data_IF_860308787425
#
_entry.id   IF_860308787425
#
_cell.length_a   1.000
_cell.length_b   1.000
_cell.length_c   1.000
_cell.angle_alpha   90.00
_cell.angle_beta   90.00
_cell.angle_gamma   90.00
#
_symmetry.space_group_name_H-M   'P 1'
#
loop_
_entity.id
_entity.type
_entity.pdbx_description
1 polymer ?
#
# COMPACT_ATOMS: atom_id res chain seq x y z
N UNK A 1 -19.77 22.22 -14.38
CA UNK A 1 -19.16 21.66 -13.20
C UNK A 1 -18.35 21.82 -12.95
N UNK A 2 -17.72 22.21 -12.00
CA UNK A 2 -16.34 22.75 -11.41
C UNK A 2 -15.78 21.11 -10.71
N UNK A 3 -14.36 20.58 -11.68
CA UNK A 3 -13.52 19.78 -10.92
C UNK A 3 -12.96 20.00 -9.73
N UNK A 4 -13.70 20.02 -8.81
CA UNK A 4 -12.66 19.13 -7.70
C UNK A 4 -11.93 17.50 -8.14
N UNK A 5 -10.88 18.28 -8.41
CA UNK A 5 -9.54 16.90 -9.33
C UNK A 5 -10.43 15.68 -8.43
N UNK A 6 -10.68 14.53 -9.23
CA UNK A 6 -11.53 13.18 -8.91
C UNK A 6 -10.83 12.53 -7.66
N UNK A 7 -9.62 13.01 -7.68
CA UNK A 7 -8.35 12.47 -6.70
C UNK A 7 -8.82 13.18 -5.31
N UNK A 8 -9.29 13.88 -5.21
CA UNK A 8 -9.49 14.97 -3.90
C UNK A 8 -10.77 14.33 -3.29
N UNK A 9 -12.05 14.13 -4.37
CA UNK A 9 -13.53 13.48 -4.34
C UNK A 9 -12.99 12.34 -3.53
N UNK A 10 -11.98 11.64 -4.09
CA UNK A 10 -11.69 9.85 -3.68
C UNK A 10 -11.12 9.60 -2.46
N UNK A 11 -10.09 10.74 -2.35
CA UNK A 11 -9.84 11.12 -1.02
C UNK A 11 -10.25 11.35 0.40
N UNK A 12 -11.40 12.05 -0.12
CA UNK A 12 -12.73 12.24 1.01
C UNK A 12 -13.45 11.04 1.26
N UNK A 13 -13.43 10.29 0.17
CA UNK A 13 -13.85 9.20 0.49
C UNK A 13 -13.93 8.43 1.11
N UNK A 14 -12.13 7.87 0.81
CA UNK A 14 -11.45 7.20 1.52
C UNK A 14 -10.77 7.96 3.30
N UNK A 15 -11.58 8.52 3.86
CA UNK A 15 -11.09 9.22 4.90
C UNK A 15 -9.30 9.32 4.40
N UNK A 16 -8.49 9.94 3.71
CA UNK A 16 -7.49 10.43 3.58
C UNK A 16 -7.22 12.11 3.70
N UNK A 17 -7.51 12.07 5.28
CA UNK A 17 -7.75 13.77 5.54
C UNK A 17 -5.79 13.98 5.61
N UNK A 18 -5.57 14.99 6.51
CA UNK A 18 -4.30 15.88 6.67
C UNK A 18 -3.88 15.25 7.98
N UNK A 19 -4.44 14.99 8.89
CA UNK A 19 -4.23 13.68 10.08
C UNK A 19 -3.28 12.56 9.21
N UNK A 20 -3.94 11.72 8.53
CA UNK A 20 -3.78 10.52 8.32
C UNK A 20 -2.37 10.50 7.46
N UNK A 21 -2.25 11.57 6.45
CA UNK A 21 -1.56 11.83 5.50
C UNK A 21 -0.14 12.24 6.15
N UNK A 22 -0.25 12.78 8.07
CA UNK A 22 0.89 13.22 8.74
C UNK A 22 1.24 11.54 8.96
N UNK A 23 0.52 10.62 9.72
CA UNK A 23 0.98 9.64 10.25
C UNK A 23 1.43 8.71 9.06
N UNK A 24 0.96 8.63 7.73
CA UNK A 24 2.13 7.88 7.15
C UNK A 24 3.02 8.15 6.57
N UNK A 25 3.42 9.59 6.27
CA UNK A 25 4.72 10.19 6.52
C UNK A 25 5.72 10.16 7.92
N UNK A 26 5.03 9.77 9.07
CA UNK A 26 5.43 9.73 10.04
C UNK A 26 6.30 8.01 10.29
N UNK A 27 5.38 7.39 9.56
CA UNK A 27 5.55 6.07 9.30
C UNK A 27 6.51 5.30 8.04
N UNK A 28 6.62 6.46 7.42
CA UNK A 28 7.38 6.21 5.91
C UNK A 28 8.57 5.15 6.17
N UNK A 29 9.62 5.64 6.98
CA UNK A 29 10.76 5.07 7.50
C UNK A 29 10.47 3.07 7.87
N UNK A 30 9.59 3.04 8.57
CA UNK A 30 8.95 2.12 8.94
C UNK A 30 8.51 0.85 7.96
N UNK A 31 7.50 1.90 7.51
CA UNK A 31 6.96 1.20 6.15
C UNK A 31 8.34 0.79 5.03
N UNK A 32 8.78 1.89 4.49
CA UNK A 32 10.14 1.68 3.38
C UNK A 32 11.03 0.33 3.97
N UNK A 33 11.41 0.01 5.25
CA UNK A 33 12.43 -0.80 5.93
C UNK A 33 11.44 -2.29 5.67
N UNK A 34 10.15 -2.94 6.31
CA UNK A 34 9.70 -3.66 5.64
C UNK A 34 8.79 -4.19 4.46
N UNK A 35 8.31 -3.20 4.12
CA UNK A 35 7.79 -3.89 2.61
C UNK A 35 7.95 -4.42 1.48
N UNK A 36 9.80 -4.61 1.57
CA UNK A 36 10.67 -5.23 0.70
C UNK A 36 9.99 -6.97 0.70
N UNK A 37 10.37 -7.00 1.81
CA UNK A 37 9.88 -8.25 2.96
C UNK A 37 8.92 -8.70 2.64
N UNK A 38 7.83 -7.96 3.09
CA UNK A 38 5.85 -8.16 2.40
C UNK A 38 5.97 -8.79 1.08
N UNK A 39 6.86 -7.70 0.33
CA UNK A 39 6.40 -8.16 -0.89
C UNK A 39 7.10 -9.30 -1.80
N UNK A 40 8.15 -9.96 -0.82
CA UNK A 40 8.40 -11.00 -1.32
C UNK A 40 7.42 -12.24 -0.79
N UNK A 41 6.93 -12.04 -0.14
CA UNK A 41 5.99 -12.83 0.62
C UNK A 41 4.72 -12.94 -0.02
N UNK A 42 4.21 -11.47 -0.12
CA UNK A 42 2.91 -11.76 -1.68
C UNK A 42 3.05 -11.88 -3.19
N UNK A 43 4.56 -12.13 -3.64
CA UNK A 43 4.96 -12.21 -5.31
C UNK A 43 4.81 -13.88 -4.93
N UNK A 44 5.64 -14.68 -3.93
CA UNK A 44 5.26 -16.21 -3.31
C UNK A 44 4.01 -16.59 -2.83
N UNK A 45 3.43 -15.86 -2.55
CA UNK A 45 1.86 -16.12 -2.79
C UNK A 45 1.39 -16.24 -3.80
N UNK A 46 1.10 -15.49 -4.59
CA UNK A 46 0.08 -14.76 -5.91
C UNK A 46 0.78 -16.16 -6.90
N UNK A 47 1.96 -16.60 -6.98
CA UNK A 47 2.80 -17.35 -7.76
C UNK A 47 2.20 -18.97 -7.57
N UNK A 48 1.15 -19.55 -6.32
CA UNK A 48 1.23 -20.42 -5.82
C UNK A 48 -0.67 -20.74 -7.11
N UNK A 49 -0.88 -19.09 -7.59
CA UNK A 49 -2.77 -19.69 -8.11
C UNK A 49 -2.13 -19.33 -9.81
N UNK A 50 -3.18 -20.01 -10.40
CA UNK A 50 -2.82 -19.64 -11.61
C UNK A 50 -3.32 -18.64 -12.40
N UNK A 51 -4.40 -17.82 -12.05
CA UNK A 51 -5.00 -17.16 -12.08
C UNK A 51 -4.07 -15.90 -11.90
N UNK A 52 -3.36 -15.21 -11.29
CA UNK A 52 -2.38 -14.73 -10.83
C UNK A 52 -1.12 -14.57 -11.24
N UNK A 53 -0.35 -16.43 -11.58
CA UNK A 53 0.66 -16.79 -11.97
C UNK A 53 0.55 -16.43 -13.58
N UNK A 54 -0.54 -16.53 -14.14
CA UNK A 54 0.01 -16.42 -15.83
C UNK A 54 -0.31 -15.12 -16.29
N UNK A 55 -0.23 -14.39 -15.56
CA UNK A 55 -0.08 -12.09 -15.49
C UNK A 55 1.44 -12.07 -15.87
N UNK A 56 2.14 -13.20 -15.54
CA UNK A 56 3.68 -13.33 -15.64
C UNK A 56 4.75 -13.96 -16.46
N UNK A 57 5.56 -13.54 -17.36
CA UNK A 57 6.12 -14.02 -18.25
C UNK A 57 7.15 -15.12 -17.49
N UNK A 58 7.66 -14.77 -16.35
CA UNK A 58 8.73 -15.50 -15.68
C UNK A 58 9.23 -14.56 -14.13
N UNK A 59 10.20 -15.21 -13.75
CA UNK A 59 10.22 -14.95 -12.61
C UNK A 59 11.15 -13.37 -12.54
N UNK A 60 11.45 -12.87 -13.44
CA UNK A 60 11.84 -11.82 -13.95
C UNK A 60 11.22 -10.38 -13.95
N UNK A 61 10.10 -10.96 -14.83
CA UNK A 61 8.91 -9.80 -14.78
C UNK A 61 8.32 -9.90 -13.34
N UNK A 62 8.53 -10.81 -12.94
CA UNK A 62 7.43 -10.14 -11.60
C UNK A 62 8.70 -9.59 -10.29
N UNK A 63 10.13 -10.04 -10.58
CA UNK A 63 10.68 -8.91 -9.75
C UNK A 63 11.09 -7.44 -10.11
N UNK A 64 10.45 -7.58 -11.55
CA UNK A 64 10.45 -6.01 -11.83
C UNK A 64 9.29 -5.39 -11.65
N UNK A 65 8.00 -6.35 -11.60
CA UNK A 65 7.09 -5.73 -10.71
C UNK A 65 6.98 -5.41 -9.69
N UNK A 66 7.37 -6.48 -8.71
CA UNK A 66 7.85 -6.00 -6.93
C UNK A 66 8.55 -5.06 -7.16
N UNK A 67 9.94 -4.50 -7.69
CA UNK A 67 10.79 -3.21 -8.05
C UNK A 67 9.54 -1.78 -8.03
N UNK A 68 8.55 -2.15 -9.39
CA UNK A 68 7.52 -1.21 -9.44
C UNK A 68 6.27 -0.86 -8.46
N UNK A 69 6.02 -2.18 -7.80
CA UNK A 69 5.29 -1.67 -6.30
C UNK A 69 6.11 -0.78 -5.41
N UNK A 70 7.49 -1.21 -5.25
CA UNK A 70 8.35 -0.55 -3.80
C UNK A 70 7.91 0.96 -4.33
N UNK A 71 8.08 1.62 -5.57
CA UNK A 71 7.84 2.79 -6.18
C UNK A 71 7.11 3.44 -5.84
N UNK A 72 5.71 2.65 -5.79
CA UNK A 72 4.45 2.98 -5.82
C UNK A 72 4.03 3.03 -4.60
N UNK A 73 4.36 2.82 -3.56
CA UNK A 73 4.33 2.82 -1.92
C UNK A 73 5.22 3.64 -1.22
N UNK A 74 6.29 4.22 -2.22
CA UNK A 74 6.95 4.75 -1.81
C UNK A 74 6.51 6.57 -1.64
N UNK A 75 5.63 6.67 -2.86
CA UNK A 75 4.91 7.74 -3.14
C UNK A 75 3.76 7.92 -2.32
N UNK A 76 3.32 6.40 -1.90
CA UNK A 76 1.86 6.89 -0.83
C UNK A 76 2.00 7.18 0.27
N UNK A 77 3.40 6.88 0.81
CA UNK A 77 4.11 7.19 2.18
C UNK A 77 4.86 8.08 2.20
N UNK A 78 4.88 9.01 1.43
CA UNK A 78 5.26 10.61 1.40
C UNK A 78 3.76 11.17 1.77
N UNK A 79 3.00 10.88 1.80
CA UNK A 79 1.74 11.62 2.24
C UNK A 79 1.13 12.17 1.35
N UNK A 80 2.05 12.90 0.41
CA UNK A 80 1.49 14.01 -0.47
C UNK A 80 0.83 13.61 -1.93
N UNK A 81 -0.50 13.52 -1.35
CA UNK A 81 -1.26 13.64 -2.42
C UNK A 81 -2.06 14.09 -3.90
N UNK A 82 -0.17 14.61 -4.35
CA UNK A 82 -0.30 15.40 -5.44
C UNK A 82 -0.15 14.94 -6.91
N UNK A 83 0.43 15.29 -7.56
CA UNK A 83 -0.08 15.14 -9.44
C UNK A 83 0.98 13.61 -9.27
N UNK A 84 1.84 13.37 -8.65
CA UNK A 84 2.99 12.23 -8.57
C UNK A 84 1.94 11.15 -8.11
N UNK A 85 1.41 11.72 -7.00
CA UNK A 85 0.15 9.84 -6.77
C UNK A 85 -0.52 9.85 -7.50
N UNK A 86 -1.16 10.81 -8.14
CA UNK A 86 -2.27 10.63 -9.26
C UNK A 86 -1.85 9.78 -10.38
N UNK A 87 -0.36 10.16 -10.64
CA UNK A 87 0.09 9.49 -11.69
C UNK A 87 0.26 8.28 -11.80
N UNK A 88 0.82 8.04 -10.80
CA UNK A 88 1.57 6.51 -9.69
C UNK A 88 0.12 5.83 -9.65
N UNK A 89 -0.92 5.86 -9.31
CA UNK A 89 -2.24 5.05 -9.10
C UNK A 89 -3.02 4.86 -10.13
N UNK A 90 -2.72 6.16 -10.87
CA UNK A 90 -3.55 5.81 -12.26
C UNK A 90 -2.59 4.56 -13.44
N UNK A 91 -1.34 5.00 -12.88
CA UNK A 91 -0.80 3.53 -14.17
C UNK A 91 -0.76 2.27 -13.23
N UNK A 92 -0.80 2.44 -12.22
CA UNK A 92 -1.26 1.15 -11.37
C UNK A 92 -2.26 0.00 -12.00
N UNK A 93 -3.44 1.35 -11.97
CA UNK A 93 -5.08 0.80 -12.36
C UNK A 93 -4.89 0.36 -13.51
N UNK A 94 -4.35 1.31 -14.85
CA UNK A 94 -4.35 1.06 -16.49
C UNK A 94 -3.25 -0.05 -16.27
N UNK A 95 -2.56 -0.65 -15.61
CA UNK A 95 -1.53 -1.47 -15.75
C UNK A 95 -2.21 -3.15 -15.19
N UNK A 96 -2.69 -2.84 -14.35
CA UNK A 96 -4.04 -4.72 -13.95
C UNK A 96 -4.71 -4.64 -14.92
N UNK A 97 -6.00 -3.25 -15.21
CA UNK A 97 -6.90 -3.22 -16.21
C UNK A 97 -6.35 -3.54 -17.85
N UNK A 98 -5.08 -3.28 -18.17
CA UNK A 98 -4.38 -3.93 -19.31
C UNK A 98 -4.43 -5.49 -19.50
N UNK A 99 -4.08 -5.66 -18.15
CA UNK A 99 -3.80 -6.98 -18.08
C UNK A 99 -5.36 -8.25 -17.76
N UNK A 100 -5.79 -7.40 -18.05
CA UNK A 100 -7.82 -7.99 -17.35
C UNK A 100 -7.24 -8.71 -16.05
N UNK A 101 -6.62 -8.34 -14.96
CA UNK A 101 -6.69 -8.66 -13.69
C UNK A 101 -7.78 -8.79 -12.90
N UNK A 102 -8.53 -9.93 -13.11
CA UNK A 102 -9.89 -9.61 -12.04
C UNK A 102 -10.19 -8.64 -10.71
N UNK A 103 -11.17 -7.84 -10.70
CA UNK A 103 -11.13 -7.45 -9.07
C UNK A 103 -10.83 -7.72 -7.88
N UNK A 104 -11.34 -9.45 -8.07
CA UNK A 104 -11.15 -9.90 -6.87
C UNK A 104 -9.82 -10.31 -6.54
N UNK A 105 -8.84 -10.60 -7.86
CA UNK A 105 -7.29 -11.09 -7.25
C UNK A 105 -6.21 -9.63 -6.91
N UNK A 106 -7.33 -8.74 -7.32
CA UNK A 106 -6.60 -7.21 -7.33
C UNK A 106 -7.09 -6.71 -5.84
N UNK A 107 -8.00 -7.03 -5.45
CA UNK A 107 -8.61 -6.83 -4.20
C UNK A 107 -8.07 -7.41 -2.52
N UNK A 108 -7.98 -8.53 -3.48
CA UNK A 108 -6.87 -10.02 -2.78
C UNK A 108 -5.90 -9.79 -1.87
N UNK A 109 -5.00 -8.91 -3.30
CA UNK A 109 -3.65 -8.72 -3.29
C UNK A 109 -3.48 -7.46 -2.25
N UNK A 110 -3.80 -6.57 -2.61
CA UNK A 110 -3.96 -5.19 -1.38
C UNK A 110 -4.55 -5.98 -0.24
N UNK A 111 -5.50 -6.63 -0.45
CA UNK A 111 -5.73 -7.22 1.38
C UNK A 111 -4.34 -8.15 2.44
N UNK A 112 -4.15 -8.92 1.45
CA UNK A 112 -2.72 -9.21 1.75
C UNK A 112 -1.47 -8.21 2.23
N UNK A 113 -1.11 -7.55 1.17
CA UNK A 113 -0.26 -6.52 1.46
C UNK A 113 -0.48 -6.06 2.95
N UNK A 114 -1.65 -5.17 3.11
CA UNK A 114 -2.11 -4.35 4.09
C UNK A 114 -2.02 -5.32 5.57
N UNK A 115 -2.61 -6.03 5.20
CA UNK A 115 -2.36 -7.41 6.55
C UNK A 115 -1.08 -7.82 7.03
N UNK A 116 -0.35 -7.98 6.19
CA UNK A 116 1.28 -7.95 6.86
C UNK A 116 1.77 -6.83 7.11
N UNK A 117 1.45 -5.85 6.46
CA UNK A 117 2.20 -4.26 6.69
C UNK A 117 2.29 -4.00 8.19
N UNK A 118 0.52 -4.51 8.90
CA UNK A 118 -0.46 -4.26 10.32
C UNK A 118 0.73 -5.38 11.00
N UNK A 119 0.23 -6.52 10.65
CA UNK A 119 1.20 -7.46 11.77
C UNK A 119 2.64 -6.88 11.91
N UNK A 120 3.14 -6.75 11.08
CA UNK A 120 4.76 -6.41 11.26
C UNK A 120 5.10 -4.99 12.32
N UNK A 121 4.14 -4.13 11.76
CA UNK A 121 4.32 -2.73 12.35
C UNK A 121 3.37 -3.43 14.04
N UNK A 122 2.47 -4.15 13.95
CA UNK A 122 2.31 -4.25 15.33
C UNK A 122 3.28 -4.77 16.07
N UNK A 123 3.78 -5.80 15.72
CA UNK A 123 5.28 -7.05 16.33
C UNK A 123 6.02 -6.22 16.74
N UNK A 124 6.53 -4.86 15.94
CA UNK A 124 7.70 -4.13 15.82
C UNK A 124 7.64 -3.24 17.37
N UNK A 125 6.37 -2.29 16.95
CA UNK A 125 5.66 -1.17 18.25
C UNK A 125 5.93 -1.76 19.60
N UNK A 126 6.87 -1.65 20.27
CA UNK A 126 6.95 -2.39 21.21
C UNK A 126 6.37 -0.73 22.34
N UNK A 127 5.07 -0.79 23.19
CA UNK A 127 4.61 0.18 23.61
C UNK A 127 4.35 -0.76 25.07
N UNK A 128 4.97 0.01 25.98
CA UNK A 128 4.89 -0.30 26.86
C UNK A 128 3.37 0.17 27.97
N UNK A 129 3.08 -0.71 29.43
CA UNK A 129 1.82 -0.89 29.45
C UNK A 129 1.61 0.35 30.30
N UNK A 130 1.86 1.31 30.49
CA UNK A 130 1.65 2.70 31.40
C UNK A 130 2.30 3.83 29.68
N UNK A 131 2.44 3.48 28.94
CA UNK A 131 2.31 4.42 28.08
C UNK A 131 1.30 4.03 26.85
N UNK A 132 0.45 5.30 27.37
CA UNK A 132 -0.75 5.52 27.05
C UNK A 132 -0.65 6.54 25.19
N UNK A 133 0.34 7.05 25.18
CA UNK A 133 0.93 7.94 23.99
C UNK A 133 1.55 7.04 22.97
N UNK A 134 2.34 6.23 23.11
CA UNK A 134 2.84 5.38 22.79
C UNK A 134 1.77 4.56 22.06
N UNK A 135 0.59 3.88 22.65
CA UNK A 135 -0.40 3.04 22.50
C UNK A 135 -1.29 3.76 20.85
N UNK A 136 -1.84 4.71 21.41
CA UNK A 136 -2.49 5.73 20.62
C UNK A 136 -1.47 5.98 19.26
N UNK A 137 -0.51 6.78 19.18
CA UNK A 137 0.23 6.59 18.04
C UNK A 137 0.35 5.38 17.10
N UNK A 138 0.73 4.14 18.15
CA UNK A 138 0.36 2.92 17.24
C UNK A 138 -1.17 2.91 16.15
N UNK A 139 -2.01 2.99 17.47
CA UNK A 139 -2.77 2.54 16.79
C UNK A 139 -3.50 3.74 15.58
N UNK A 140 -3.10 4.90 15.87
CA UNK A 140 -3.60 5.61 14.73
C UNK A 140 -2.73 5.53 13.27
N UNK A 141 -1.30 5.06 13.45
CA UNK A 141 -0.19 4.66 12.52
C UNK A 141 -1.15 3.45 11.60
N UNK A 142 -1.75 2.04 11.94
CA UNK A 142 -2.19 1.12 11.79
C UNK A 142 -3.64 1.89 11.10
N UNK A 143 -4.42 2.73 11.52
CA UNK A 143 -5.32 3.07 10.80
C UNK A 143 -5.45 4.02 9.61
N UNK A 144 -3.78 4.60 9.85
CA UNK A 144 -3.58 5.62 8.29
C UNK A 144 -3.06 4.36 7.13
N UNK A 145 -2.74 3.40 7.53
CA UNK A 145 -2.52 2.41 6.42
C UNK A 145 -3.97 1.43 5.75
N UNK A 146 -4.58 1.46 6.85
CA UNK A 146 -5.97 0.64 6.14
C UNK A 146 -7.20 1.78 5.67
#
# INVERSE_FOLDING_TARGET
MTDASTIDRRRKFSRLDNEKAGLLRDSKATIERVLPGVLDEFYAHIEQFQETRSMFQNKQHMAHAKAMQLKHWGIIVEGKFDAAYETSVTKIGEAHNRLGLEPRWYIGGYNFVITRLVEIIEAEWRVGWFDRAGRKRKTDTINAII
#
